data_IF_651114979477
#
_entry.id   IF_651114979477
#
_cell.length_a   1.000
_cell.length_b   1.000
_cell.length_c   1.000
_cell.angle_alpha   90.00
_cell.angle_beta   90.00
_cell.angle_gamma   90.00
#
_symmetry.space_group_name_H-M   'P 1'
#
loop_
_entity.id
_entity.type
_entity.pdbx_description
1 polymer ?
#
# COMPACT_ATOMS: atom_id res chain seq x y z
N UNK A 1 7.80 13.05 -19.69
CA UNK A 1 9.21 13.69 -20.10
C UNK A 1 9.71 14.11 -18.99
N UNK A 2 11.47 13.84 -19.24
CA UNK A 2 12.18 14.21 -17.83
C UNK A 2 12.15 15.35 -17.76
N UNK A 3 12.04 16.44 -16.88
CA UNK A 3 12.36 17.79 -16.22
C UNK A 3 13.79 17.99 -15.91
N UNK A 4 14.17 17.51 -14.82
CA UNK A 4 15.13 17.43 -13.82
C UNK A 4 15.65 16.34 -13.78
N UNK A 5 17.25 16.08 -13.49
CA UNK A 5 17.74 14.99 -13.00
C UNK A 5 18.93 15.06 -12.10
N UNK A 6 19.02 15.41 -11.23
CA UNK A 6 19.76 15.73 -9.68
C UNK A 6 20.56 14.18 -9.77
N UNK A 7 21.90 14.36 -9.68
CA UNK A 7 22.73 13.16 -9.29
C UNK A 7 24.08 13.50 -8.38
N UNK A 8 24.06 12.99 -7.26
CA UNK A 8 24.89 13.05 -6.46
C UNK A 8 25.55 11.43 -6.25
N UNK A 9 27.09 11.42 -6.05
CA UNK A 9 28.07 10.80 -5.82
C UNK A 9 27.62 9.38 -7.10
N UNK A 10 28.05 9.68 -8.47
CA UNK A 10 28.02 8.77 -9.40
C UNK A 10 28.99 9.28 -10.45
N UNK A 11 29.52 7.96 -10.46
CA UNK A 11 30.27 8.09 -11.30
C UNK A 11 31.90 9.21 -11.38
N UNK A 12 31.84 9.79 -12.46
CA UNK A 12 32.41 11.80 -12.53
C UNK A 12 32.01 12.86 -11.86
N UNK A 13 30.38 12.30 -11.46
CA UNK A 13 29.67 13.72 -10.93
C UNK A 13 29.38 13.25 -9.35
N UNK A 14 30.57 14.11 -8.41
CA UNK A 14 30.33 14.29 -7.17
C UNK A 14 28.70 14.77 -7.09
N UNK A 15 28.24 16.45 -7.39
CA UNK A 15 27.24 16.73 -7.64
C UNK A 15 27.01 17.15 -8.64
N UNK A 16 25.99 17.14 -9.68
CA UNK A 16 24.98 17.54 -11.03
C UNK A 16 23.84 17.79 -10.66
N UNK A 17 23.50 18.85 -11.47
CA UNK A 17 22.10 19.03 -11.86
C UNK A 17 21.75 19.11 -12.72
N UNK A 18 21.06 18.62 -13.83
CA UNK A 18 20.38 19.03 -15.10
C UNK A 18 19.30 19.46 -15.70
N UNK A 19 18.80 20.36 -15.96
CA UNK A 19 17.56 21.00 -16.52
C UNK A 19 16.78 20.84 -18.11
N UNK A 20 16.25 19.50 -18.28
CA UNK A 20 15.68 19.30 -19.80
C UNK A 20 14.78 20.54 -20.22
N UNK A 21 14.94 21.35 -21.53
CA UNK A 21 14.09 22.36 -22.38
C UNK A 21 13.11 21.17 -23.04
N UNK A 22 12.08 21.84 -23.33
CA UNK A 22 11.16 21.14 -24.44
C UNK A 22 11.65 20.72 -25.70
N UNK A 23 11.68 19.61 -26.50
CA UNK A 23 12.15 19.62 -27.68
C UNK A 23 13.91 18.43 -27.83
N UNK A 24 14.87 19.27 -27.80
CA UNK A 24 15.94 18.80 -28.02
C UNK A 24 16.71 19.01 -26.86
N UNK A 25 17.80 18.19 -26.48
CA UNK A 25 18.84 18.87 -25.22
C UNK A 25 19.94 18.24 -26.00
N UNK A 26 20.63 18.83 -26.06
CA UNK A 26 21.92 18.67 -26.58
C UNK A 26 23.15 18.97 -25.33
N UNK A 27 23.66 17.38 -24.86
CA UNK A 27 24.92 17.31 -24.18
C UNK A 27 26.28 17.07 -24.67
N UNK A 28 27.53 17.93 -24.41
CA UNK A 28 28.38 18.79 -24.75
C UNK A 28 29.81 18.00 -23.90
N UNK A 29 30.76 18.30 -24.55
CA UNK A 29 32.31 17.81 -23.32
C UNK A 29 33.00 17.19 -23.76
N UNK A 30 34.23 17.23 -23.29
CA UNK A 30 35.63 16.20 -23.45
C UNK A 30 35.43 14.85 -23.30
N UNK A 31 36.26 14.09 -23.78
CA UNK A 31 35.56 12.54 -23.31
C UNK A 31 36.33 12.29 -21.78
N UNK A 32 35.69 11.01 -21.27
CA UNK A 32 35.67 11.11 -19.51
C UNK A 32 34.82 11.94 -18.88
N UNK A 33 34.14 12.93 -19.20
CA UNK A 33 33.11 14.04 -18.61
C UNK A 33 31.84 14.08 -18.29
N UNK A 34 31.32 12.16 -17.70
CA UNK A 34 30.26 11.68 -17.96
C UNK A 34 29.23 11.85 -19.02
N UNK A 35 29.32 12.41 -20.35
CA UNK A 35 28.16 12.56 -21.14
C UNK A 35 27.61 11.25 -21.13
N UNK A 36 28.23 9.71 -21.87
CA UNK A 36 27.30 8.80 -21.63
C UNK A 36 26.13 8.32 -20.51
N UNK A 37 27.27 8.89 -19.18
CA UNK A 37 26.54 8.52 -17.93
C UNK A 37 26.11 9.16 -17.69
N UNK A 38 25.24 10.61 -18.01
CA UNK A 38 24.09 10.79 -17.32
C UNK A 38 22.77 10.09 -18.82
N UNK A 39 23.00 10.27 -19.79
CA UNK A 39 22.26 9.80 -20.87
C UNK A 39 21.66 8.07 -20.47
N UNK A 40 22.64 7.52 -19.93
CA UNK A 40 22.16 5.93 -18.98
C UNK A 40 21.33 6.20 -18.00
N UNK A 41 21.77 7.02 -17.10
CA UNK A 41 20.88 7.43 -16.02
C UNK A 41 19.62 7.98 -16.67
N UNK A 42 19.73 8.80 -17.24
CA UNK A 42 18.50 8.91 -17.81
C UNK A 42 17.44 8.15 -17.90
N UNK A 43 18.23 7.26 -19.24
CA UNK A 43 17.67 6.56 -19.79
C UNK A 43 16.80 5.14 -18.54
N UNK A 44 17.94 4.79 -17.45
CA UNK A 44 17.61 3.52 -16.88
C UNK A 44 16.35 4.15 -15.36
N UNK A 45 16.39 5.48 -15.25
CA UNK A 45 15.40 6.12 -14.45
C UNK A 45 13.75 5.99 -15.41
N UNK A 46 13.95 6.72 -16.82
CA UNK A 46 12.67 6.48 -17.48
C UNK A 46 12.14 5.15 -17.70
N UNK A 47 13.00 4.30 -17.72
CA UNK A 47 12.76 2.41 -18.22
C UNK A 47 11.75 2.09 -17.32
N UNK A 48 12.49 2.35 -16.25
CA UNK A 48 12.19 1.48 -14.97
C UNK A 48 10.49 2.05 -14.41
N UNK A 49 10.48 3.28 -14.59
CA UNK A 49 9.04 4.20 -14.23
C UNK A 49 7.88 3.71 -15.40
N UNK A 50 8.54 3.91 -16.53
CA UNK A 50 7.97 2.94 -17.20
C UNK A 50 7.55 1.76 -17.26
N UNK A 51 7.84 0.60 -17.18
CA UNK A 51 8.41 -0.44 -16.58
C UNK A 51 6.45 -0.50 -15.10
N UNK A 52 7.33 0.01 -13.93
CA UNK A 52 6.17 0.57 -12.90
C UNK A 52 4.60 0.82 -13.05
N UNK A 53 4.79 1.85 -14.26
CA UNK A 53 3.63 2.52 -14.23
C UNK A 53 2.31 1.33 -15.59
N UNK A 54 3.38 0.85 -15.97
CA UNK A 54 2.48 -0.27 -16.58
C UNK A 54 2.03 -1.73 -15.83
N UNK A 55 2.69 -2.14 -15.10
CA UNK A 55 2.47 -2.85 -14.40
C UNK A 55 1.19 -2.44 -13.14
N UNK A 56 1.11 -1.19 -12.96
CA UNK A 56 0.06 -0.63 -11.98
C UNK A 56 -1.29 0.07 -12.93
N UNK A 57 -1.25 0.07 -14.08
CA UNK A 57 -2.40 0.14 -15.36
C UNK A 57 -2.82 -1.29 -15.51
N UNK A 58 -1.78 -2.39 -15.87
CA UNK A 58 -2.62 -3.91 -15.59
C UNK A 58 -3.01 -4.32 -14.42
N UNK A 59 -2.84 -4.06 -13.16
CA UNK A 59 -3.48 -4.81 -11.81
C UNK A 59 -4.86 -3.73 -11.61
N UNK A 60 -4.60 -2.10 -12.07
CA UNK A 60 -5.86 -1.99 -11.84
C UNK A 60 -6.88 -1.82 -12.92
N UNK A 61 -6.62 -2.61 -14.07
CA UNK A 61 -7.49 -2.27 -15.04
C UNK A 61 -7.96 -4.12 -14.58
N UNK A 62 -7.24 -4.93 -13.68
CA UNK A 62 -7.81 -6.39 -13.28
C UNK A 62 -8.76 -6.21 -12.05
N UNK A 63 -8.58 -5.29 -11.57
CA UNK A 63 -9.16 -5.03 -10.12
C UNK A 63 -10.31 -4.15 -10.84
N UNK A 64 -10.48 -3.29 -12.12
CA UNK A 64 -11.67 -2.97 -12.12
C UNK A 64 -12.60 -4.05 -13.10
N UNK A 65 -12.05 -4.92 -13.60
CA UNK A 65 -13.16 -5.86 -14.18
C UNK A 65 -13.37 -6.96 -12.79
N UNK A 66 -12.75 -6.83 -11.53
CA UNK A 66 -13.26 -7.74 -10.66
C UNK A 66 -13.80 -6.43 -9.65
N UNK A 67 -14.93 -5.70 -10.03
CA UNK A 67 -15.75 -5.11 -9.25
C UNK A 67 -17.52 -5.65 -9.11
N UNK A 68 -18.07 -5.45 -8.34
CA UNK A 68 -18.69 -5.99 -7.93
C UNK A 68 -19.89 -4.35 -6.72
N UNK A 69 -20.92 -4.29 -7.22
CA UNK A 69 -21.43 -3.05 -7.29
C UNK A 69 -20.69 -1.95 -7.09
N UNK A 70 -19.72 -1.92 -8.17
CA UNK A 70 -19.01 -0.20 -8.58
C UNK A 70 -17.63 -0.62 -7.23
N UNK A 71 -17.39 -1.20 -6.21
CA UNK A 71 -16.54 -1.39 -5.46
C UNK A 71 -15.25 -2.32 -5.67
N UNK A 72 -13.91 -2.33 -5.53
CA UNK A 72 -12.66 -3.10 -6.16
C UNK A 72 -12.46 -4.40 -4.81
N UNK A 73 -13.05 -5.94 -5.19
CA UNK A 73 -13.49 -6.98 -4.69
C UNK A 73 -11.72 -6.89 -3.38
N UNK A 74 -11.07 -5.92 -3.71
CA UNK A 74 -9.49 -5.95 -2.22
C UNK A 74 -10.52 -5.13 -1.23
N UNK A 75 -10.96 -4.17 -1.46
CA UNK A 75 -11.97 -3.44 -0.72
C UNK A 75 -12.88 -4.23 0.36
N UNK A 76 -13.64 -5.09 0.20
CA UNK A 76 -14.49 -5.80 0.61
C UNK A 76 -13.99 -7.00 1.71
N UNK A 77 -12.38 -7.89 1.24
CA UNK A 77 -11.81 -8.61 1.83
C UNK A 77 -11.27 -8.08 3.23
N UNK A 78 -10.99 -6.88 3.01
CA UNK A 78 -10.42 -6.04 4.25
C UNK A 78 -11.56 -5.97 5.75
N UNK A 79 -12.74 -6.09 4.94
CA UNK A 79 -13.81 -5.83 5.97
C UNK A 79 -14.24 -6.76 6.95
N UNK A 80 -13.61 -8.11 6.46
CA UNK A 80 -14.12 -9.50 7.03
C UNK A 80 -12.85 -9.75 8.18
N UNK A 81 -11.65 -9.03 7.90
CA UNK A 81 -10.61 -9.42 9.15
C UNK A 81 -10.55 -8.91 10.65
N UNK A 82 -11.04 -7.67 9.86
CA UNK A 82 -11.05 -6.46 11.07
C UNK A 82 -12.12 -7.00 12.18
N UNK A 83 -13.02 -7.45 12.01
CA UNK A 83 -14.15 -8.01 13.16
C UNK A 83 -13.41 -9.53 14.14
N UNK A 84 -12.87 -10.56 13.48
CA UNK A 84 -12.72 -11.34 14.30
C UNK A 84 -11.12 -11.05 15.06
N UNK A 85 -10.18 -10.27 14.96
CA UNK A 85 -9.31 -10.09 15.80
C UNK A 85 -9.42 -9.17 17.23
N UNK A 86 -11.08 -8.13 17.26
CA UNK A 86 -11.72 -7.33 18.12
C UNK A 86 -12.14 -8.55 19.17
N UNK A 87 -12.70 -10.16 18.65
CA UNK A 87 -13.39 -10.88 19.50
C UNK A 87 -12.69 -11.66 20.36
N UNK A 88 -11.41 -11.81 20.17
CA UNK A 88 -10.42 -12.66 20.84
C UNK A 88 -9.71 -12.27 21.31
N UNK A 89 -9.61 -10.69 21.96
CA UNK A 89 -8.99 -10.14 23.10
C UNK A 89 -9.84 -10.05 24.16
N UNK A 90 -11.11 -10.27 23.88
CA UNK A 90 -12.00 -10.41 25.12
C UNK A 90 -12.10 -11.80 26.27
N UNK A 91 -11.75 -12.75 25.71
CA UNK A 91 -11.42 -13.96 26.04
C UNK A 91 -10.27 -14.73 26.68
N UNK A 92 -9.65 -13.66 26.79
CA UNK A 92 -7.97 -14.22 27.43
C UNK A 92 -7.62 -13.28 28.49
N UNK A 93 -8.68 -13.60 29.70
CA UNK A 93 -8.26 -12.44 30.96
C UNK A 93 -9.04 -12.82 31.88
N UNK A 94 -9.16 -13.40 32.12
CA UNK A 94 -9.52 -13.71 34.02
C UNK A 94 -9.41 -15.22 34.70
N UNK A 95 -7.58 -14.88 34.67
CA UNK A 95 -7.40 -16.40 36.34
C UNK A 95 -8.39 -15.77 37.18
N UNK A 96 -8.74 -16.85 37.87
CA UNK A 96 -9.11 -16.69 39.22
C UNK A 96 -8.33 -16.04 40.45
N UNK A 97 -9.00 -15.27 40.98
CA UNK A 97 -8.67 -14.57 42.39
C UNK A 97 -10.09 -14.54 42.90
N UNK A 98 -9.92 -15.55 44.03
CA UNK A 98 -11.11 -15.58 45.26
C UNK A 98 -10.97 -14.93 45.89
N UNK A 99 -12.49 -13.99 46.20
CA UNK A 99 -12.58 -13.49 47.47
C UNK A 99 -14.44 -13.01 47.48
N UNK A 100 -14.58 -13.40 48.16
CA UNK A 100 -16.06 -12.84 49.31
C UNK A 100 -17.33 -12.51 48.80
N UNK A 101 -18.13 -13.77 49.01
CA UNK A 101 -19.59 -13.47 49.76
C UNK A 101 -20.47 -12.87 49.00
N UNK A 102 -21.88 -13.52 49.21
CA UNK A 102 -23.20 -12.81 49.39
C UNK A 102 -24.36 -13.10 47.72
N UNK A 103 -25.09 -13.70 48.00
CA UNK A 103 -26.82 -13.60 47.49
C UNK A 103 -27.31 -14.19 46.22
N UNK A 104 -27.64 -15.11 46.71
CA UNK A 104 -28.47 -15.94 46.01
C UNK A 104 -30.21 -15.17 46.21
N UNK A 105 -31.02 -15.26 46.00
CA UNK A 105 -31.86 -16.27 45.03
C UNK A 105 -32.52 -16.39 43.74
N UNK A 106 -32.68 -17.49 43.50
CA UNK A 106 -33.77 -17.64 42.35
C UNK A 106 -35.24 -17.26 42.48
N UNK A 107 -36.15 -16.71 41.47
CA UNK A 107 -37.04 -18.37 41.04
C UNK A 107 -37.12 -17.87 39.75
N UNK A 108 -38.08 -19.41 38.97
CA UNK A 108 -38.06 -20.37 37.76
C UNK A 108 -38.98 -19.55 36.47
N UNK A 109 -38.92 -20.42 35.45
CA UNK A 109 -39.63 -20.23 34.02
C UNK A 109 -40.74 -20.35 33.91
N UNK A 110 -41.51 -19.85 33.05
CA UNK A 110 -43.05 -20.19 32.80
C UNK A 110 -42.79 -20.44 31.23
N UNK A 111 -43.04 -21.65 30.80
CA UNK A 111 -43.26 -21.98 29.64
C UNK A 111 -44.11 -21.28 28.28
N UNK A 112 -43.78 -21.61 26.85
CA UNK A 112 -44.56 -21.60 26.01
C UNK A 112 -45.91 -21.22 25.42
N UNK A 113 -46.73 -20.32 25.26
CA UNK A 113 -48.35 -20.27 25.10
C UNK A 113 -48.21 -20.34 23.18
N UNK A 114 -48.85 -21.08 22.21
CA UNK A 114 -49.08 -21.15 21.31
C UNK A 114 -50.48 -20.36 21.12
N UNK A 115 -50.80 -19.89 20.45
CA UNK A 115 -52.08 -19.37 19.71
C UNK A 115 -52.00 -18.64 18.75
N UNK A 116 -52.51 -18.90 17.63
CA UNK A 116 -53.85 -19.01 16.98
C UNK A 116 -53.76 -17.51 16.83
#
# INVERSE_FOLDING_TARGET
MLQRLHVRNFTVFGEADFEFGPGLNVVVGTNGTGKSHVLKLGYAVLSNLDTQLRDERKRNESEEKIRVAGKPLTDLNKYESTTLESELVSYSGSQVGAHGVAGKPHPRPLSPGEGS
#
